data_IF_387843473862
#
_entry.id   IF_387843473862
#
_cell.length_a   1.000
_cell.length_b   1.000
_cell.length_c   1.000
_cell.angle_alpha   90.00
_cell.angle_beta   90.00
_cell.angle_gamma   90.00
#
_symmetry.space_group_name_H-M   'P 1'
#
loop_
_entity.id
_entity.type
_entity.pdbx_description
1 polymer ?
#
# COMPACT_ATOMS: atom_id res chain seq x y z
N UNK A 1 -37.84 -38.61 -49.49
CA UNK A 1 -36.36 -38.14 -48.16
C UNK A 1 -37.33 -37.40 -47.16
N UNK A 2 -36.54 -37.78 -45.71
CA UNK A 2 -37.68 -37.06 -44.75
C UNK A 2 -36.94 -36.00 -44.48
N UNK A 3 -37.92 -34.96 -43.93
CA UNK A 3 -37.11 -33.81 -44.17
C UNK A 3 -36.89 -33.73 -42.55
N UNK A 4 -35.50 -33.25 -41.86
CA UNK A 4 -34.91 -33.17 -40.98
C UNK A 4 -35.31 -32.03 -39.99
N UNK A 5 -36.51 -31.87 -39.23
CA UNK A 5 -36.61 -31.01 -38.07
C UNK A 5 -35.36 -30.69 -37.12
N UNK A 6 -34.98 -29.56 -37.42
CA UNK A 6 -33.82 -29.21 -36.52
C UNK A 6 -34.53 -28.83 -35.16
N UNK A 7 -34.71 -29.87 -34.11
CA UNK A 7 -35.02 -29.93 -33.05
C UNK A 7 -34.29 -28.88 -31.88
N UNK A 8 -34.68 -27.69 -32.25
CA UNK A 8 -34.03 -27.02 -31.05
C UNK A 8 -33.93 -27.17 -29.65
N UNK A 9 -33.27 -27.93 -29.59
CA UNK A 9 -32.82 -28.48 -27.44
C UNK A 9 -32.18 -27.10 -27.47
N UNK A 10 -33.50 -26.79 -26.56
CA UNK A 10 -33.08 -25.67 -25.47
C UNK A 10 -32.25 -26.13 -24.51
N UNK A 11 -30.98 -25.90 -24.65
CA UNK A 11 -29.69 -25.75 -23.79
C UNK A 11 -29.95 -24.23 -23.41
N UNK A 12 -30.08 -23.64 -22.62
CA UNK A 12 -29.97 -22.77 -22.03
C UNK A 12 -29.32 -22.88 -20.86
N UNK A 13 -28.65 -23.47 -21.22
CA UNK A 13 -27.27 -23.88 -19.74
C UNK A 13 -26.83 -22.10 -19.26
N UNK A 14 -28.10 -22.09 -17.98
CA UNK A 14 -27.13 -21.31 -16.99
C UNK A 14 -26.00 -20.55 -16.80
N UNK A 15 -26.02 -19.91 -17.63
CA UNK A 15 -25.33 -18.21 -17.56
C UNK A 15 -25.51 -17.86 -16.38
N UNK A 16 -26.50 -17.97 -15.70
CA UNK A 16 -26.78 -17.39 -14.04
C UNK A 16 -25.89 -18.24 -12.77
N UNK A 17 -25.39 -18.95 -13.26
CA UNK A 17 -24.62 -19.51 -12.17
C UNK A 17 -23.13 -19.51 -11.36
N UNK A 18 -22.20 -18.71 -11.86
CA UNK A 18 -21.24 -17.84 -11.89
C UNK A 18 -21.59 -16.66 -10.33
N UNK A 19 -22.99 -15.92 -10.22
CA UNK A 19 -23.68 -14.89 -9.56
C UNK A 19 -23.72 -15.50 -8.06
N UNK A 20 -23.86 -17.15 -7.87
CA UNK A 20 -24.19 -17.60 -6.55
C UNK A 20 -23.23 -18.04 -5.66
N UNK A 21 -21.94 -17.57 -5.88
CA UNK A 21 -21.37 -17.87 -4.64
C UNK A 21 -21.47 -16.83 -3.65
N UNK A 22 -22.28 -17.35 -2.38
CA UNK A 22 -22.59 -16.90 -1.22
C UNK A 22 -21.76 -15.96 -0.55
N UNK A 23 -22.55 -14.70 -0.18
CA UNK A 23 -21.85 -13.49 0.15
C UNK A 23 -21.85 -13.68 2.06
N UNK A 24 -21.23 -15.35 2.36
CA UNK A 24 -21.16 -16.03 3.64
C UNK A 24 -19.62 -15.19 4.38
N UNK A 25 -18.74 -14.84 3.49
CA UNK A 25 -17.72 -14.53 3.73
C UNK A 25 -17.92 -12.87 3.36
N UNK A 26 -18.35 -12.01 4.62
CA UNK A 26 -18.40 -10.81 4.73
C UNK A 26 -17.60 -10.08 3.52
N UNK A 27 -17.82 -9.13 2.84
CA UNK A 27 -17.00 -8.46 1.76
C UNK A 27 -15.91 -7.76 2.80
N UNK A 28 -15.13 -8.12 1.95
CA UNK A 28 -13.48 -7.76 2.42
C UNK A 28 -13.68 -5.89 2.63
N UNK A 29 -13.52 -5.79 4.23
CA UNK A 29 -13.68 -4.33 4.38
C UNK A 29 -12.88 -3.02 3.41
N UNK A 30 -13.51 -2.53 2.78
CA UNK A 30 -13.14 -1.45 1.65
C UNK A 30 -12.43 0.05 2.77
N UNK A 31 -11.43 -0.37 2.69
CA UNK A 31 -10.33 0.61 2.99
C UNK A 31 -10.14 1.92 2.00
N UNK A 32 -10.35 1.79 0.77
CA UNK A 32 -9.82 2.64 -0.44
C UNK A 32 -11.11 3.58 -0.52
N UNK A 33 -11.72 3.57 0.62
CA UNK A 33 -12.96 4.92 0.91
C UNK A 33 -11.81 5.40 1.66
N UNK A 34 -12.93 7.07 1.74
CA UNK A 34 -12.51 7.79 2.85
C UNK A 34 -12.52 7.34 4.28
N UNK A 35 -14.04 7.14 4.38
CA UNK A 35 -14.29 6.32 5.63
C UNK A 35 -13.90 4.96 6.35
N UNK A 36 -13.46 4.38 4.74
CA UNK A 36 -12.77 2.87 5.41
C UNK A 36 -10.95 3.55 5.96
N UNK A 37 -10.13 4.48 4.90
CA UNK A 37 -8.70 5.32 5.69
C UNK A 37 -8.78 5.78 6.85
N UNK A 38 -10.36 6.27 7.48
CA UNK A 38 -10.19 6.88 8.35
C UNK A 38 -10.49 5.50 10.01
N UNK A 39 -11.40 4.70 9.43
CA UNK A 39 -11.55 3.70 10.43
C UNK A 39 -10.11 2.63 10.08
N UNK A 40 -9.26 2.69 9.61
CA UNK A 40 -8.22 2.31 9.28
C UNK A 40 -6.81 2.99 10.36
N UNK A 41 -6.89 3.72 10.17
CA UNK A 41 -6.00 4.94 10.85
C UNK A 41 -6.77 5.08 12.49
N UNK A 42 -7.87 5.08 12.84
CA UNK A 42 -8.25 4.74 14.29
C UNK A 42 -7.97 3.44 14.66
N UNK A 43 -7.64 3.12 14.18
CA UNK A 43 -7.54 0.90 14.41
C UNK A 43 -6.53 0.97 14.81
N UNK A 44 -5.10 1.63 14.10
CA UNK A 44 -4.00 1.85 13.90
C UNK A 44 -4.00 2.66 15.43
N UNK A 45 -4.03 3.39 15.90
CA UNK A 45 -3.85 4.29 16.69
C UNK A 45 -3.95 4.02 17.78
N UNK A 46 -5.23 3.18 18.01
CA UNK A 46 -5.72 2.35 18.97
C UNK A 46 -5.48 1.37 19.55
N UNK A 47 -4.22 0.44 18.66
CA UNK A 47 -4.08 -0.55 18.53
C UNK A 47 -2.28 -0.35 20.00
N UNK A 48 -1.66 0.64 19.40
CA UNK A 48 -1.02 1.15 20.25
C UNK A 48 -0.73 2.14 21.23
N UNK A 49 -1.89 2.88 21.46
CA UNK A 49 -2.17 3.53 22.79
C UNK A 49 -2.73 2.35 23.72
N UNK A 50 -3.24 1.12 23.56
CA UNK A 50 -3.51 0.24 24.47
C UNK A 50 -2.45 -0.40 25.23
N UNK A 51 -0.79 -0.25 24.31
CA UNK A 51 0.17 -0.85 24.58
C UNK A 51 0.90 0.18 25.14
N UNK A 52 0.55 1.60 25.74
CA UNK A 52 1.11 2.55 26.42
C UNK A 52 1.62 3.65 25.08
N UNK A 53 1.78 3.56 23.81
CA UNK A 53 2.53 3.98 23.03
C UNK A 53 1.65 5.07 21.88
N UNK A 54 1.98 6.04 21.58
CA UNK A 54 1.46 6.87 21.10
C UNK A 54 2.07 7.19 19.54
N UNK A 55 1.60 6.50 18.45
CA UNK A 55 1.67 7.20 17.02
C UNK A 55 0.50 8.18 16.17
N UNK A 56 1.36 8.93 15.42
CA UNK A 56 0.86 10.01 14.54
C UNK A 56 0.59 9.49 13.13
N UNK A 57 -0.73 8.93 12.96
CA UNK A 57 -1.28 8.65 11.39
C UNK A 57 -1.87 8.83 10.62
N UNK A 58 -1.32 9.84 9.71
CA UNK A 58 -1.89 10.73 8.49
C UNK A 58 -2.36 10.35 7.62
N UNK A 59 -3.78 10.76 6.88
CA UNK A 59 -4.34 10.55 5.83
C UNK A 59 -4.09 11.70 4.70
N UNK A 60 -3.49 10.87 3.49
CA UNK A 60 -3.55 12.00 2.12
C UNK A 60 -4.27 10.87 1.15
N UNK A 61 -5.12 11.85 0.80
CA UNK A 61 -6.18 12.03 -0.34
C UNK A 61 -4.91 12.38 -1.51
N UNK A 62 -4.57 11.12 -2.64
CA UNK A 62 -4.17 11.42 -3.73
C UNK A 62 -4.98 11.61 -4.94
N UNK A 63 -6.45 11.76 -4.83
CA UNK A 63 -7.29 11.19 -6.04
C UNK A 63 -6.61 10.41 -7.13
N UNK A 64 -7.37 10.23 -8.59
CA UNK A 64 -6.84 9.27 -9.02
C UNK A 64 -5.67 9.21 -9.71
N UNK A 65 -4.88 7.42 -9.74
CA UNK A 65 -3.54 7.59 -9.98
C UNK A 65 -3.32 6.35 -11.39
N UNK A 66 -3.21 6.93 -12.34
CA UNK A 66 -3.31 6.59 -13.59
C UNK A 66 -2.74 4.44 -13.69
N UNK A 67 -1.57 4.56 -13.08
CA UNK A 67 -0.99 3.12 -13.23
C UNK A 67 -2.05 2.43 -12.24
N UNK A 68 -2.83 2.47 -11.34
CA UNK A 68 -3.62 1.22 -10.70
C UNK A 68 -5.76 2.09 -11.13
N UNK A 69 -5.50 2.25 -11.97
CA UNK A 69 -7.05 3.37 -12.66
C UNK A 69 -8.10 3.21 -11.62
N UNK A 70 -6.99 3.70 -10.71
CA UNK A 70 -8.15 4.24 -8.56
C UNK A 70 -7.85 5.33 -8.15
N UNK A 71 -8.85 5.62 -7.72
CA UNK A 71 -8.99 6.79 -6.59
C UNK A 71 -8.18 6.20 -5.07
N UNK A 72 -7.20 6.52 -4.69
CA UNK A 72 -6.52 5.79 -3.51
C UNK A 72 -6.44 7.12 -2.08
N UNK A 73 -6.88 7.04 -1.08
CA UNK A 73 -6.24 7.35 0.33
C UNK A 73 -5.19 6.36 0.62
N UNK A 74 -4.10 7.38 0.95
CA UNK A 74 -2.78 6.80 1.73
C UNK A 74 -2.90 7.20 3.41
N UNK A 75 -2.60 6.39 4.00
CA UNK A 75 -1.99 6.14 5.52
C UNK A 75 -0.36 6.21 5.62
N UNK A 76 -0.19 7.39 5.98
CA UNK A 76 1.35 7.38 6.38
C UNK A 76 1.33 7.82 8.12
N UNK A 77 2.58 6.84 8.42
CA UNK A 77 2.80 6.67 10.10
C UNK A 77 4.00 7.00 10.19
N UNK A 78 4.09 8.03 11.38
CA UNK A 78 5.70 8.39 11.89
C UNK A 78 6.35 7.51 12.40
N UNK A 79 6.41 6.17 12.13
CA UNK A 79 6.88 5.35 12.85
C UNK A 79 8.07 4.62 12.17
N UNK A 80 9.18 4.10 12.41
CA UNK A 80 10.25 3.78 12.09
C UNK A 80 10.24 2.12 12.16
N UNK A 81 10.31 1.07 11.10
CA UNK A 81 10.39 0.20 11.30
C UNK A 81 9.25 -0.69 11.44
N UNK A 82 7.65 -0.07 11.83
CA UNK A 82 6.81 -0.47 12.17
C UNK A 82 6.64 -0.45 14.00
N UNK A 83 7.58 0.39 14.53
CA UNK A 83 7.71 0.57 15.98
C UNK A 83 7.37 2.33 16.05
N UNK A 84 6.81 2.53 17.12
CA UNK A 84 6.33 3.93 17.67
C UNK A 84 7.51 4.53 17.79
N UNK A 85 7.98 5.93 17.46
CA UNK A 85 8.71 7.10 18.02
C UNK A 85 8.90 7.08 19.86
N UNK A 86 9.58 6.48 20.62
CA UNK A 86 9.92 7.02 21.58
C UNK A 86 10.05 8.70 21.56
N UNK A 87 8.62 8.78 21.97
CA UNK A 87 8.98 10.28 22.36
C UNK A 87 9.67 11.02 24.08
N UNK A 88 11.36 10.30 24.00
CA UNK A 88 11.87 10.77 25.08
C UNK A 88 13.17 10.39 24.61
N UNK A 89 13.57 9.82 23.14
CA UNK A 89 15.27 10.19 22.55
C UNK A 89 14.86 10.73 21.73
N UNK A 90 14.94 11.92 21.20
CA UNK A 90 15.09 12.56 20.45
C UNK A 90 17.28 12.04 19.59
N UNK A 91 16.72 11.11 18.56
CA UNK A 91 17.87 10.76 18.18
C UNK A 91 18.56 11.87 17.32
N UNK A 92 19.85 12.04 17.99
CA UNK A 92 20.58 13.36 17.12
C UNK A 92 20.76 13.29 15.64
N UNK A 93 20.21 14.00 14.71
CA UNK A 93 20.72 13.52 13.33
C UNK A 93 21.98 13.09 13.61
N UNK A 94 21.94 11.85 13.36
CA UNK A 94 23.20 11.30 12.85
C UNK A 94 24.09 11.84 11.93
N UNK A 95 25.00 12.76 11.76
CA UNK A 95 25.76 13.62 11.14
C UNK A 95 26.45 12.35 10.17
N UNK A 96 26.25 11.93 9.21
CA UNK A 96 26.77 11.20 8.54
C UNK A 96 28.40 12.45 8.21
N UNK A 97 29.02 11.42 8.97
CA UNK A 97 30.36 11.92 8.98
C UNK A 97 30.87 11.93 7.26
N UNK A 98 30.49 12.84 6.26
CA UNK A 98 31.29 12.68 4.64
C UNK A 98 32.54 12.69 5.12
N UNK A 99 32.69 11.20 4.96
CA UNK A 99 34.24 10.88 3.85
C UNK A 99 34.99 11.64 3.35
N UNK A 100 35.23 13.05 3.50
CA UNK A 100 35.61 13.59 2.32
C UNK A 100 37.18 13.33 3.17
N UNK A 101 37.83 12.78 3.18
CA UNK A 101 39.24 12.74 3.47
C UNK A 101 40.10 11.08 1.99
N UNK A 102 40.47 11.87 1.35
CA UNK A 102 41.41 11.16 0.06
C UNK A 102 41.00 11.59 -1.22
N UNK A 103 40.41 12.66 -1.97
CA UNK A 103 40.78 12.66 -3.67
C UNK A 103 41.72 14.12 -3.52
N UNK A 104 42.73 14.38 -2.67
CA UNK A 104 43.73 15.20 -3.05
C UNK A 104 44.98 14.59 -2.86
N UNK A 105 45.26 13.62 -3.95
CA UNK A 105 45.88 13.43 -4.33
C UNK A 105 46.89 14.23 -6.10
N UNK A 106 46.97 14.96 -5.73
CA UNK A 106 47.60 15.93 -6.74
C UNK A 106 49.35 15.81 -6.81
N UNK A 107 49.83 15.02 -7.75
CA UNK A 107 51.41 15.06 -7.59
C UNK A 107 51.49 14.35 -8.52
N UNK A 108 52.13 14.37 -9.65
CA UNK A 108 52.97 13.99 -10.48
C UNK A 108 52.95 12.35 -11.00
N UNK A 109 52.70 12.24 -12.59
CA UNK A 109 53.21 11.15 -13.27
C UNK A 109 52.47 11.00 -14.84
N UNK A 110 52.45 11.78 -15.12
CA UNK A 110 51.81 12.01 -16.49
C UNK A 110 52.58 12.63 -17.52
N UNK A 111 54.39 12.02 -17.27
CA UNK A 111 55.01 12.34 -18.74
C UNK A 111 55.34 10.75 -19.24
N UNK A 112 54.67 10.43 -20.42
CA UNK A 112 55.12 9.64 -21.12
C UNK A 112 54.89 9.97 -22.53
N UNK A 113 56.43 9.98 -23.32
CA UNK A 113 56.80 10.50 -24.10
C UNK A 113 56.40 9.97 -25.76
#
# INVERSE_FOLDING_TARGET
MKPYALQKDSDDQDFGSWSSFSPAHGEPADYCSRDGAQALKDKIEAYWRERGQNVMVALHNVGFHPAIRAARFDVRSDMVNGMPRVRGSAAKPQLQEVFAEDFDEVGDDLAFE
#
